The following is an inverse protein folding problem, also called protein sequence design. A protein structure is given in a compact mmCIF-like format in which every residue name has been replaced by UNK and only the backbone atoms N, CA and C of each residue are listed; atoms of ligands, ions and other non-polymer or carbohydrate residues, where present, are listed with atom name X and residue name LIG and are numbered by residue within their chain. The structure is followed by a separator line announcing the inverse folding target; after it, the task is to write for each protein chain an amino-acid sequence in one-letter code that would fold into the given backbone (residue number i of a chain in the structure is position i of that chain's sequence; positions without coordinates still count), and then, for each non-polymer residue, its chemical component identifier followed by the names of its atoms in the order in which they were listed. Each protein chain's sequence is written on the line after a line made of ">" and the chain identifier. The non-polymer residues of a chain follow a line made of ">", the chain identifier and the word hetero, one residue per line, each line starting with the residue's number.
data_IF_175684169171
#
_entry.id   IF_175684169171
#
_cell.length_a   1.000
_cell.length_b   1.000
_cell.length_c   1.000
_cell.angle_alpha   90.00
_cell.angle_beta   90.00
_cell.angle_gamma   90.00
#
_symmetry.space_group_name_H-M   'P 1'
#
loop_
_entity.id
_entity.type
_entity.pdbx_description
1 polymer ?
#
# COMPACT_ATOMS: atom_id res chain seq x y z
N UNK A 1 38.59 -8.21 -3.07
CA UNK A 1 37.26 -7.03 -2.37
C UNK A 1 36.89 -7.81 -1.27
N UNK A 2 36.23 -7.25 0.09
CA UNK A 2 35.38 -7.88 0.60
C UNK A 2 34.04 -7.61 -0.01
N UNK A 3 33.02 -8.79 -0.32
CA UNK A 3 31.83 -8.19 -0.66
C UNK A 3 30.73 -7.28 0.09
N UNK A 4 30.39 -6.08 -0.94
CA UNK A 4 29.58 -5.35 -0.11
C UNK A 4 28.44 -5.12 0.49
N UNK A 5 28.26 -4.91 1.82
CA UNK A 5 27.55 -5.52 2.32
C UNK A 5 25.59 -5.24 2.10
N UNK A 6 24.94 -6.05 2.14
CA UNK A 6 23.44 -6.23 1.17
C UNK A 6 22.49 -5.57 2.29
N UNK A 7 21.39 -4.68 2.19
CA UNK A 7 20.66 -5.27 2.86
C UNK A 7 20.05 -6.12 2.93
N UNK A 8 19.27 -6.77 4.33
CA UNK A 8 18.28 -7.52 4.48
C UNK A 8 16.57 -6.63 4.15
N UNK A 9 15.91 -7.91 3.78
CA UNK A 9 14.72 -7.04 3.22
C UNK A 9 13.42 -8.06 3.51
N UNK A 10 12.57 -7.61 3.91
CA UNK A 10 11.10 -8.20 4.28
C UNK A 10 9.92 -7.30 3.41
N UNK A 11 9.10 -8.14 2.87
CA UNK A 11 7.45 -7.31 1.86
C UNK A 11 6.46 -7.84 2.79
N UNK A 12 5.63 -6.62 3.63
CA UNK A 12 4.00 -7.20 3.98
C UNK A 12 3.21 -5.94 3.34
N UNK A 13 2.05 -6.74 2.51
CA UNK A 13 1.40 -5.97 2.14
C UNK A 13 -0.17 -6.39 2.46
N UNK A 14 -0.51 -5.04 2.72
CA UNK A 14 -1.93 -5.24 4.12
C UNK A 14 -3.26 -4.28 3.49
N UNK A 15 -4.42 -4.78 3.38
CA UNK A 15 -5.19 -4.08 3.25
C UNK A 15 -6.03 -2.96 4.14
N UNK A 16 -6.52 -1.97 3.94
CA UNK A 16 -6.88 -1.14 4.51
C UNK A 16 -8.28 -0.63 4.19
N UNK A 17 -9.45 -0.40 4.87
CA UNK A 17 -10.67 0.40 4.69
C UNK A 17 -11.01 0.86 5.96
N UNK A 18 -11.64 2.12 5.83
CA UNK A 18 -12.68 3.16 6.99
C UNK A 18 -13.73 2.31 7.53
N UNK A 19 -14.19 1.17 7.21
CA UNK A 19 -15.15 0.19 7.91
C UNK A 19 -14.58 -0.53 9.04
N UNK A 20 -13.23 -0.47 9.08
CA UNK A 20 -12.44 -0.95 10.10
C UNK A 20 -12.79 0.06 11.70
N UNK A 21 -13.20 1.27 11.21
CA UNK A 21 -12.77 2.54 12.51
C UNK A 21 -14.65 2.47 12.47
N UNK A 22 -15.65 2.11 11.90
CA UNK A 22 -16.85 1.66 12.49
C UNK A 22 -17.41 0.64 13.13
N UNK A 23 -16.40 -0.11 12.71
CA UNK A 23 -17.02 -1.72 13.39
C UNK A 23 -15.82 -1.22 15.49
N UNK A 24 -16.58 -0.46 15.79
CA UNK A 24 -15.63 -0.34 16.97
C UNK A 24 -15.83 -1.68 18.16
N UNK A 25 -16.33 -2.58 17.80
CA UNK A 25 -16.61 -3.78 18.82
C UNK A 25 -15.90 -4.68 18.14
N UNK A 26 -15.43 -4.81 16.55
CA UNK A 26 -14.20 -4.90 16.49
C UNK A 26 -15.03 -7.01 15.79
N UNK A 27 -16.38 -6.42 15.44
CA UNK A 27 -17.36 -8.20 15.55
C UNK A 27 -16.56 -8.48 13.72
N UNK A 28 -16.43 -7.51 13.13
CA UNK A 28 -16.04 -7.99 11.36
C UNK A 28 -14.53 -8.42 11.38
N UNK A 29 -14.02 -8.86 10.47
CA UNK A 29 -12.62 -8.93 9.85
C UNK A 29 -11.73 -9.67 10.86
N UNK A 30 -12.21 -10.85 11.58
CA UNK A 30 -11.32 -11.57 12.21
C UNK A 30 -10.43 -12.27 11.66
N UNK A 31 -10.47 -12.78 10.88
CA UNK A 31 -9.47 -13.64 10.13
C UNK A 31 -7.91 -12.83 9.50
N UNK A 32 -9.20 -11.29 8.97
CA UNK A 32 -7.74 -10.04 8.82
C UNK A 32 -7.50 -9.46 10.05
N UNK A 33 -8.18 -9.28 11.12
CA UNK A 33 -7.21 -8.53 11.94
C UNK A 33 -6.33 -9.96 12.91
N UNK A 34 -6.66 -11.14 12.96
CA UNK A 34 -5.70 -12.07 13.34
C UNK A 34 -4.57 -12.06 12.42
N UNK A 35 -5.16 -12.08 11.27
CA UNK A 35 -3.62 -11.78 10.02
C UNK A 35 -2.82 -10.56 9.85
N UNK A 36 -3.06 -9.62 10.49
CA UNK A 36 -2.40 -8.32 10.49
C UNK A 36 -1.48 -8.17 11.84
N UNK A 37 -2.00 -8.95 12.89
CA UNK A 37 -1.56 -9.02 13.94
C UNK A 37 -0.36 -10.09 13.99
N UNK A 38 -0.42 -10.65 13.37
CA UNK A 38 0.55 -12.24 13.08
C UNK A 38 1.69 -11.38 12.05
N UNK A 39 1.25 -10.58 10.91
CA UNK A 39 2.50 -10.00 9.96
C UNK A 39 3.03 -8.68 11.23
N UNK A 40 2.05 -8.07 11.78
CA UNK A 40 2.81 -7.15 12.91
C UNK A 40 4.04 -8.03 14.09
N UNK A 41 3.71 -9.20 14.33
CA UNK A 41 4.74 -9.77 15.13
C UNK A 41 6.06 -10.03 14.19
N UNK A 42 5.99 -10.70 13.00
CA UNK A 42 7.02 -10.78 11.91
C UNK A 42 8.09 -9.78 12.11
N UNK A 43 6.93 -8.12 11.22
CA UNK A 43 7.69 -6.94 11.64
C UNK A 43 8.57 -6.38 12.70
N UNK A 44 7.77 -6.87 13.87
CA UNK A 44 8.53 -6.23 15.52
C UNK A 44 9.81 -7.49 15.27
N UNK A 45 9.86 -8.67 14.88
CA UNK A 45 10.87 -9.52 14.66
C UNK A 45 11.91 -9.46 14.22
N UNK A 46 11.44 -8.66 12.70
CA UNK A 46 12.49 -8.43 11.87
C UNK A 46 13.04 -7.03 12.30
N UNK A 47 12.67 -6.21 12.99
CA UNK A 47 13.31 -4.96 13.49
C UNK A 47 13.59 -4.65 12.32
N UNK A 48 13.18 -3.89 11.86
CA UNK A 48 13.02 -2.70 10.35
C UNK A 48 13.93 -1.59 10.78
N UNK A 49 14.72 -1.07 9.64
CA UNK A 49 15.51 0.28 10.08
C UNK A 49 15.23 0.92 9.70
N UNK A 50 14.65 1.01 8.02
CA UNK A 50 14.02 1.81 7.33
C UNK A 50 12.42 0.90 6.84
N UNK A 51 11.78 2.04 6.61
CA UNK A 51 10.73 1.26 6.07
C UNK A 51 10.59 2.00 4.59
N UNK A 52 10.17 1.19 3.26
CA UNK A 52 9.29 1.94 2.22
C UNK A 52 8.04 1.90 1.92
N UNK A 53 7.62 2.76 1.78
CA UNK A 53 5.47 2.57 2.25
C UNK A 53 5.26 3.35 0.69
N UNK A 54 4.96 2.22 0.09
CA UNK A 54 4.15 2.11 -1.17
C UNK A 54 2.39 2.29 -0.91
N UNK A 55 1.84 3.66 -1.06
CA UNK A 55 0.75 3.64 -0.82
C UNK A 55 -0.19 4.89 -1.37
N UNK A 56 -1.87 4.65 -1.39
CA UNK A 56 -2.67 5.80 -2.63
C UNK A 56 -3.05 6.48 -1.68
N UNK A 57 -3.40 7.99 -2.03
CA UNK A 57 -4.13 8.48 -1.50
C UNK A 57 -5.93 8.63 -2.12
N UNK A 58 -6.49 9.07 -1.65
CA UNK A 58 -7.97 8.86 -1.63
C UNK A 58 -8.81 10.53 -1.85
N UNK A 59 -7.90 11.06 -2.91
CA UNK A 59 -8.08 12.70 -3.11
C UNK A 59 -7.88 13.66 -2.05
N UNK A 60 -7.33 13.54 -1.21
CA UNK A 60 -6.85 14.37 0.07
C UNK A 60 -5.77 15.47 -0.26
N UNK A 61 -4.50 14.82 -0.27
CA UNK A 61 -3.39 15.55 -0.69
C UNK A 61 -3.21 15.55 -1.94
N UNK A 62 -3.80 14.79 -3.37
CA UNK A 62 -3.63 15.06 -4.61
C UNK A 62 -5.02 15.63 -5.03
N UNK A 63 -5.41 16.48 -5.25
CA UNK A 63 -6.90 16.91 -5.96
C UNK A 63 -6.88 17.66 -6.82
N UNK A 64 -6.02 18.95 -7.01
CA UNK A 64 -5.85 19.54 -8.39
C UNK A 64 -4.62 19.14 -9.09
N UNK A 65 -3.21 19.07 -8.77
CA UNK A 65 -2.52 18.08 -9.11
C UNK A 65 -2.14 16.36 -8.77
N UNK A 66 -2.89 15.60 -9.64
CA UNK A 66 -2.17 14.65 -9.42
C UNK A 66 -0.86 13.72 -10.22
N UNK A 67 -0.21 13.77 -9.03
CA UNK A 67 1.50 12.61 -9.71
C UNK A 67 1.05 11.59 -10.08
N UNK A 68 1.38 10.95 -10.58
CA UNK A 68 1.44 9.17 -11.25
C UNK A 68 2.19 8.44 -10.20
N UNK A 69 3.44 9.28 -9.99
CA UNK A 69 4.31 8.80 -8.74
C UNK A 69 5.11 9.67 -8.13
N UNK A 70 5.07 9.63 -6.53
CA UNK A 70 5.96 10.43 -5.96
C UNK A 70 6.66 9.91 -4.97
N UNK A 71 7.79 10.64 -4.50
CA UNK A 71 8.31 10.60 -3.32
C UNK A 71 9.03 11.61 -2.18
N UNK A 72 7.81 11.04 -0.90
CA UNK A 72 8.08 12.17 -0.22
C UNK A 72 9.09 12.66 1.19
N UNK A 73 9.78 13.69 0.67
CA UNK A 73 10.85 14.33 1.37
C UNK A 73 10.53 14.61 3.12
N UNK A 74 9.69 15.12 3.47
CA UNK A 74 8.47 15.19 4.54
C UNK A 74 7.06 15.28 4.35
N UNK A 75 6.92 14.23 5.48
CA UNK A 75 5.61 13.77 5.74
C UNK A 75 4.48 13.86 7.20
N UNK A 76 3.27 13.88 7.57
CA UNK A 76 2.39 14.27 7.99
C UNK A 76 1.42 12.89 7.89
N UNK A 77 1.04 12.19 8.98
CA UNK A 77 -0.14 11.46 9.36
C UNK A 77 -1.14 12.31 9.67
N UNK A 78 -2.57 12.24 8.96
CA UNK A 78 -3.59 13.39 8.80
C UNK A 78 -4.47 12.69 9.67
N UNK A 79 -4.70 11.42 10.42
CA UNK A 79 -5.30 11.07 11.10
C UNK A 79 -6.82 10.87 11.17
N UNK A 80 -6.73 10.68 10.02
CA UNK A 80 -7.95 10.59 9.41
C UNK A 80 -8.63 9.07 9.40
N UNK A 81 -10.16 8.83 9.71
CA UNK A 81 -10.33 6.92 9.53
C UNK A 81 -9.59 6.32 10.79
N UNK A 82 -8.91 6.74 12.25
CA UNK A 82 -8.24 5.59 13.19
C UNK A 82 -6.96 5.37 12.60
N UNK A 83 -5.95 6.26 11.47
CA UNK A 83 -4.88 6.43 10.59
C UNK A 83 -3.76 7.08 12.09
N UNK A 84 -2.52 6.80 11.42
CA UNK A 84 -1.46 7.29 12.33
C UNK A 84 -1.56 8.62 11.81
N UNK A 85 -1.11 9.44 13.69
CA UNK A 85 -1.26 11.15 13.47
C UNK A 85 0.22 11.72 14.07
N UNK A 86 0.90 12.67 13.54
CA UNK A 86 1.80 13.13 13.78
C UNK A 86 3.36 12.89 12.82
N UNK A 87 4.11 13.43 12.56
CA UNK A 87 5.19 13.53 11.62
C UNK A 87 5.83 11.90 11.54
N UNK A 88 6.32 11.80 10.03
CA UNK A 88 6.91 10.56 9.42
C UNK A 88 8.42 10.91 9.85
N UNK A 89 8.85 9.95 10.20
CA UNK A 89 10.20 10.19 10.43
C UNK A 89 10.96 10.02 9.19
N UNK A 90 10.76 10.66 8.29
CA UNK A 90 11.20 10.51 6.52
C UNK A 90 12.97 11.25 6.91
N UNK A 91 13.91 10.23 6.16
CA UNK A 91 14.96 10.30 5.91
C UNK A 91 15.21 11.14 4.80
N UNK A 92 15.44 12.61 4.44
CA UNK A 92 15.14 13.59 3.33
C UNK A 92 15.86 13.17 2.47
N UNK A 93 17.17 13.18 3.07
CA UNK A 93 18.35 12.86 1.92
C UNK A 93 18.53 11.69 1.25
N UNK A 94 18.11 10.68 1.92
CA UNK A 94 18.05 9.56 0.95
C UNK A 94 16.74 8.86 0.27
N UNK A 95 15.34 9.73 0.67
CA UNK A 95 14.62 10.28 -0.37
C UNK A 95 14.72 11.14 -1.31
N UNK A 96 15.66 12.03 -1.18
CA UNK A 96 15.64 12.68 -2.47
C UNK A 96 16.69 11.72 -3.37
N UNK A 97 17.72 11.26 -2.83
CA UNK A 97 18.88 10.59 -3.33
C UNK A 97 17.99 9.17 -4.33
N UNK A 98 17.01 8.69 -3.88
CA UNK A 98 16.00 7.61 -4.24
C UNK A 98 15.14 8.06 -5.47
N UNK A 99 14.75 9.83 -5.37
CA UNK A 99 14.15 10.27 -6.24
C UNK A 99 14.95 9.96 -7.69
N UNK A 100 16.53 11.04 -7.10
CA UNK A 100 17.67 10.96 -8.14
C UNK A 100 17.62 9.74 -9.30
N UNK A 101 17.61 8.89 -8.36
CA UNK A 101 18.16 7.43 -8.95
C UNK A 101 17.05 6.86 -9.67
N UNK A 102 15.63 7.32 -9.46
CA UNK A 102 14.55 6.71 -10.13
C UNK A 102 14.47 7.66 -11.53
N UNK A 103 14.95 9.14 -11.76
CA UNK A 103 14.91 9.64 -12.97
C UNK A 103 15.50 9.63 -13.44
N UNK A 104 17.06 9.07 -13.55
CA UNK A 104 18.24 8.67 -14.13
C UNK A 104 17.68 7.05 -14.68
N UNK A 105 16.61 6.25 -13.80
CA UNK A 105 15.97 5.64 -14.27
C UNK A 105 14.59 5.46 -15.89
N UNK A 106 14.11 6.18 -15.99
CA UNK A 106 13.21 7.30 -16.71
C UNK A 106 11.82 6.50 -16.18
N UNK A 107 12.33 6.94 -14.71
CA UNK A 107 10.55 7.45 -13.78
C UNK A 107 10.50 8.89 -13.28
N UNK A 108 9.28 9.27 -14.19
CA UNK A 108 8.93 10.45 -13.98
C UNK A 108 8.22 11.10 -12.81
N UNK A 109 9.34 10.69 -11.20
CA UNK A 109 8.42 10.87 -10.42
C UNK A 109 8.62 12.93 -10.24
N UNK A 110 7.47 12.63 -8.73
CA UNK A 110 7.00 14.01 -8.35
C UNK A 110 8.07 13.97 -7.39
N UNK A 111 8.95 14.73 -6.82
CA UNK A 111 9.35 14.99 -5.18
C UNK A 111 8.68 15.68 -4.70
N UNK A 112 7.34 15.30 -3.25
CA UNK A 112 6.86 16.10 -3.01
C UNK A 112 7.72 16.81 -1.23
N UNK A 113 8.02 17.51 -1.51
CA UNK A 113 8.62 18.45 -0.24
C UNK A 113 7.69 18.40 1.19
N UNK A 114 6.56 18.34 1.18
CA UNK A 114 5.46 18.45 1.98
C UNK A 114 4.09 18.21 2.26
N UNK A 115 3.65 16.83 2.74
CA UNK A 115 2.34 16.51 1.92
C UNK A 115 1.76 16.05 3.63
N UNK A 116 0.52 15.98 3.92
CA UNK A 116 -0.41 14.92 4.96
C UNK A 116 -1.01 13.87 3.95
N UNK A 117 -0.56 12.51 4.48
CA UNK A 117 -1.06 11.15 4.52
C UNK A 117 -2.15 10.86 4.98
N UNK A 118 -3.06 10.40 4.38
CA UNK A 118 -4.34 9.81 4.67
C UNK A 118 -4.52 8.57 5.14
N UNK A 119 -5.44 7.83 5.41
CA UNK A 119 -5.65 6.57 6.08
C UNK A 119 -5.25 5.63 5.19
N UNK A 120 -4.92 5.82 4.15
CA UNK A 120 -4.39 4.97 2.99
C UNK A 120 -2.75 4.24 2.92
N UNK A 121 -2.23 5.35 4.02
CA UNK A 121 -0.72 5.15 4.45
C UNK A 121 -0.73 4.88 5.88
N UNK A 122 -1.92 5.56 6.58
CA UNK A 122 -1.84 5.56 8.03
C UNK A 122 -2.51 4.33 8.63
N UNK A 123 -3.58 3.63 8.20
CA UNK A 123 -4.01 2.78 8.87
C UNK A 123 -2.99 1.35 9.06
N UNK A 124 -2.42 0.93 7.46
CA UNK A 124 -1.43 0.16 7.58
C UNK A 124 -0.44 0.07 8.30
N UNK A 125 -0.05 1.43 8.48
CA UNK A 125 1.36 1.59 9.38
C UNK A 125 1.00 1.59 10.77
N UNK A 126 -0.13 1.99 11.49
CA UNK A 126 -0.32 1.71 12.56
C UNK A 126 -0.84 0.33 12.68
N UNK A 127 -1.26 -0.70 12.20
CA UNK A 127 -1.64 -1.44 12.19
C UNK A 127 -0.16 -2.69 12.28
N UNK A 128 1.14 -1.90 11.41
CA UNK A 128 1.99 -3.25 11.48
C UNK A 128 3.24 -2.75 12.69
N UNK A 129 3.45 -1.96 12.65
CA UNK A 129 3.90 -0.75 13.54
C UNK A 129 3.93 0.10 14.76
N UNK A 130 2.59 0.61 14.52
CA UNK A 130 1.83 1.35 15.89
C UNK A 130 1.76 3.20 15.49
N UNK A 131 2.70 3.42 16.37
CA UNK A 131 2.62 5.37 16.64
C UNK A 131 3.55 6.00 15.60
N UNK A 132 3.49 6.91 15.24
CA UNK A 132 4.56 8.04 14.87
C UNK A 132 5.14 8.77 15.69
N UNK A 133 6.48 9.48 15.82
CA UNK A 133 7.40 8.44 14.74
C UNK A 133 8.25 7.44 15.62
N UNK A 134 7.90 5.95 14.78
CA UNK A 134 8.87 4.94 15.40
C UNK A 134 10.09 4.36 14.95
N UNK A 135 10.07 4.67 13.15
CA UNK A 135 10.90 3.86 12.30
C UNK A 135 11.26 5.04 11.53
N UNK A 136 12.21 5.56 10.81
CA UNK A 136 12.44 5.90 9.52
C UNK A 136 11.44 5.24 8.36
N UNK A 137 10.55 6.00 7.53
CA UNK A 137 9.88 6.05 6.58
C UNK A 137 9.69 6.50 5.36
N UNK A 138 10.07 6.14 4.28
CA UNK A 138 10.08 6.70 2.85
C UNK A 138 8.90 6.51 2.15
N UNK A 139 7.77 7.24 2.19
CA UNK A 139 6.56 6.96 1.39
C UNK A 139 6.41 7.61 0.00
N UNK A 140 6.28 6.78 -0.57
CA UNK A 140 6.03 6.87 -2.11
C UNK A 140 4.52 6.39 -2.82
N UNK A 141 3.91 7.54 -2.79
CA UNK A 141 2.77 7.21 -3.83
C UNK A 141 2.72 7.33 -5.14
N UNK A 142 1.48 6.27 -5.20
CA UNK A 142 1.65 5.63 -6.25
C UNK A 142 -0.19 6.00 -6.86
N UNK A 143 -0.46 6.95 -7.83
CA UNK A 143 -1.83 6.98 -8.16
C UNK A 143 -2.51 5.94 -8.46
N UNK A 144 -3.79 5.35 -7.63
CA UNK A 144 -4.68 4.56 -7.47
C UNK A 144 -5.96 5.06 -7.51
N UNK A 145 -6.10 5.95 -7.93
CA UNK A 145 -7.63 6.27 -7.23
C UNK A 145 -8.64 7.41 -8.37
N UNK A 146 -7.26 8.51 -9.05
CA UNK A 146 -7.82 9.32 -9.86
C UNK A 146 -7.11 9.42 -11.11
N UNK A 147 -7.94 9.04 -12.00
CA UNK A 147 -7.93 8.56 -13.94
C UNK A 147 -7.75 9.74 -14.47
N UNK A 148 -6.36 9.75 -15.44
CA UNK A 148 -5.78 8.63 -15.75
C UNK A 148 -4.60 7.85 -15.08
N UNK A 149 -5.15 6.41 -14.66
CA UNK A 149 -3.51 5.58 -14.08
C UNK A 149 -2.76 4.83 -14.72
N UNK A 150 -1.33 5.14 -14.23
CA UNK A 150 -0.47 3.82 -14.58
C UNK A 150 -0.85 2.88 -14.69
N UNK A 151 0.20 2.08 -15.98
CA UNK A 151 0.06 0.48 -16.03
C UNK A 151 0.53 -0.40 -14.50
N UNK A 152 -0.40 -1.64 -14.55
CA UNK A 152 0.25 -2.54 -13.62
C UNK A 152 1.69 -2.94 -13.58
N UNK A 153 2.44 -2.85 -14.46
CA UNK A 153 3.68 -3.11 -15.06
C UNK A 153 4.37 -1.79 -14.61
N UNK A 154 4.07 -0.56 -14.65
CA UNK A 154 5.41 0.52 -14.02
C UNK A 154 4.74 0.51 -13.07
N UNK A 155 4.10 -0.26 -11.88
CA UNK A 155 3.94 -0.36 -10.77
C UNK A 155 4.57 -1.24 -10.16
N UNK A 156 4.74 -2.58 -11.08
CA UNK A 156 6.02 -3.10 -10.63
C UNK A 156 8.06 -2.90 -11.09
N UNK A 157 7.88 -2.25 -12.29
CA UNK A 157 9.31 -1.83 -12.63
C UNK A 157 10.01 -0.86 -11.65
N UNK A 158 8.82 0.47 -11.45
CA UNK A 158 9.49 1.00 -10.12
C UNK A 158 9.54 0.33 -8.85
N UNK A 159 8.80 -0.33 -7.83
CA UNK A 159 9.19 -1.73 -7.18
C UNK A 159 10.32 -1.83 -7.72
N UNK A 160 11.13 -3.09 -8.14
CA UNK A 160 12.44 -3.02 -8.88
C UNK A 160 13.39 -2.13 -9.21
N UNK A 161 13.03 -1.45 -9.72
CA UNK A 161 14.13 0.11 -9.36
C UNK A 161 13.93 0.54 -8.23
N UNK A 162 13.41 0.59 -7.09
CA UNK A 162 13.65 0.96 -6.07
C UNK A 162 14.18 0.10 -5.20
N UNK A 163 14.10 -1.14 -4.76
CA UNK A 163 14.85 -2.46 -4.75
C UNK A 163 16.46 -2.71 -4.76
N UNK A 164 16.74 -2.06 -5.98
CA UNK A 164 17.83 -2.47 -6.35
C UNK A 164 18.87 -1.07 -5.82
N UNK A 165 18.35 0.26 -6.01
CA UNK A 165 18.91 1.29 -5.72
C UNK A 165 19.54 1.13 -4.27
N UNK A 166 18.17 0.57 -2.96
CA UNK A 166 18.23 0.91 -1.59
C UNK A 166 19.12 -1.06 -1.25
N UNK A 167 19.53 -1.62 -1.88
CA UNK A 167 19.88 -3.23 -1.65
C UNK A 167 21.20 -2.69 -1.25
N UNK A 168 22.16 -1.77 -1.10
CA UNK A 168 23.21 -1.19 -0.88
C UNK A 168 23.60 -0.67 0.93
N UNK A 169 22.31 -0.52 1.12
CA UNK A 169 21.94 1.15 2.07
C UNK A 169 22.56 -0.22 3.15
N UNK A 170 22.76 -1.40 3.06
CA UNK A 170 23.23 -2.38 4.82
C UNK A 170 22.34 -1.92 5.83
N UNK A 171 21.33 -2.25 5.49
CA UNK A 171 19.92 -2.05 6.63
C UNK A 171 19.15 -2.96 6.57
N UNK A 172 18.11 -3.12 7.00
CA UNK A 172 16.68 -4.31 7.47
C UNK A 172 15.66 -2.96 6.72
N UNK A 173 15.51 -3.53 5.68
CA UNK A 173 14.41 -2.52 4.80
C UNK A 173 13.14 -3.35 4.93
N UNK A 174 11.83 -2.62 5.50
CA UNK A 174 10.78 -3.21 5.13
C UNK A 174 10.37 -2.33 3.84
N UNK A 175 9.57 -3.08 2.98
CA UNK A 175 8.75 -2.76 1.72
C UNK A 175 7.21 -2.83 2.15
N UNK A 176 6.45 -2.24 2.34
CA UNK A 176 4.96 -2.05 2.76
C UNK A 176 4.04 -1.47 1.50
N UNK A 177 3.25 -2.84 1.01
CA UNK A 177 2.09 -1.90 0.01
C UNK A 177 0.93 -2.00 0.57
N UNK A 178 0.14 -0.86 0.80
CA UNK A 178 -1.18 -1.06 1.49
C UNK A 178 -1.98 -0.63 0.60
N UNK A 179 -3.38 -0.99 0.36
CA UNK A 179 -4.36 -1.09 -0.38
C UNK A 179 -5.81 -2.03 0.07
N UNK A 180 -7.08 -1.87 -0.23
CA UNK A 180 -7.75 -3.04 -0.77
C UNK A 180 -7.58 -3.69 -1.58
N UNK A 181 -8.06 -5.32 -1.43
CA UNK A 181 -8.10 -5.92 -2.73
C UNK A 181 -9.41 -5.70 -3.28
N UNK A 182 -10.78 -6.56 -3.47
CA UNK A 182 -11.81 -6.46 -4.48
C UNK A 182 -12.76 -4.87 -3.83
N UNK A 183 -13.10 -3.88 -4.19
CA UNK A 183 -13.79 -3.25 -3.56
C UNK A 183 -14.23 -1.91 -4.81
N UNK A 184 -15.19 -1.58 -4.68
CA UNK A 184 -15.76 -0.30 -5.10
C UNK A 184 -16.94 0.81 -4.05
N UNK A 185 -15.86 1.73 -3.50
CA UNK A 185 -17.07 2.31 -2.68
C UNK A 185 -17.30 3.40 -3.42
N UNK A 186 -18.45 3.76 -2.98
CA UNK A 186 -19.27 4.68 -3.83
C UNK A 186 -18.73 6.12 -3.60
N UNK A 187 -17.88 6.69 -3.08
CA UNK A 187 -16.84 7.86 -2.63
C UNK A 187 -15.79 7.74 -3.97
N UNK A 188 -15.22 6.74 -4.43
CA UNK A 188 -14.48 6.15 -5.44
C UNK A 188 -15.16 6.38 -6.69
N UNK A 189 -16.12 5.68 -6.86
CA UNK A 189 -17.05 5.43 -8.27
C UNK A 189 -17.20 6.97 -8.76
N UNK A 190 -17.45 7.72 -7.70
CA UNK A 190 -17.44 9.42 -8.32
C UNK A 190 -17.02 9.90 -8.40
N UNK A 191 -17.14 10.14 -9.81
CA UNK A 191 -15.89 11.02 -10.16
C UNK A 191 -16.06 12.93 -9.37
N UNK A 192 -16.06 12.80 -8.11
CA UNK A 192 -16.56 14.49 -7.54
C UNK A 192 -14.92 14.48 -7.29
N UNK A 193 -13.95 15.91 -7.16
CA UNK A 193 -13.02 15.92 -6.41
C UNK A 193 -13.54 16.59 -5.20
N UNK A 194 -12.97 16.91 -4.19
CA UNK A 194 -12.88 17.80 -3.21
C UNK A 194 -14.19 17.34 -2.46
N UNK A 195 -14.69 16.51 -2.21
CA UNK A 195 -15.19 16.31 -1.27
C UNK A 195 -15.11 16.14 -0.07
N UNK A 196 -15.80 16.39 1.10
CA UNK A 196 -15.46 16.83 2.66
C UNK A 196 -15.19 15.08 3.22
N UNK A 197 -14.82 14.79 4.37
CA UNK A 197 -14.89 13.46 4.70
C UNK A 197 -16.16 13.19 4.83
N UNK A 198 -17.10 14.25 5.22
CA UNK A 198 -18.38 13.88 5.95
C UNK A 198 -19.36 13.58 4.31
N UNK A 199 -19.05 14.13 3.44
CA UNK A 199 -20.05 14.07 2.34
C UNK A 199 -19.28 12.27 1.66
N UNK A 200 -17.98 12.19 2.10
CA UNK A 200 -17.80 11.14 1.29
C UNK A 200 -18.29 9.90 2.22
N UNK A 201 -18.38 9.45 3.51
CA UNK A 201 -19.03 8.77 4.76
C UNK A 201 -20.42 8.50 3.88
N UNK A 202 -21.40 9.88 4.25
CA UNK A 202 -22.69 9.85 3.54
C UNK A 202 -22.73 9.28 1.93
N UNK A 203 -22.07 9.51 1.24
CA UNK A 203 -22.04 8.65 -0.05
C UNK A 203 -21.85 7.35 -0.46
N UNK A 204 -20.40 6.67 0.49
CA UNK A 204 -20.16 5.18 0.85
C UNK A 204 -21.81 4.88 2.05
N UNK A 205 -22.23 5.61 2.78
CA UNK A 205 -23.13 4.85 3.20
C UNK A 205 -24.55 4.38 2.34
N UNK A 206 -24.60 5.48 1.61
CA UNK A 206 -26.21 5.41 1.02
C UNK A 206 -26.04 4.36 -0.50
N UNK A 207 -24.68 4.32 -0.50
CA UNK A 207 -24.11 3.29 -1.69
C UNK A 207 -23.82 1.75 -1.43
N UNK A 208 -23.64 1.97 0.01
CA UNK A 208 -23.18 0.60 0.92
C UNK A 208 -23.78 -0.94 0.44
N UNK A 209 -25.33 -0.88 0.47
CA UNK A 209 -25.75 -2.45 0.03
C UNK A 209 -25.21 -2.83 -1.33
N UNK A 210 -25.07 -1.92 -2.47
CA UNK A 210 -24.64 -2.35 -3.98
C UNK A 210 -23.66 -2.26 -3.78
N UNK A 211 -22.14 -1.33 -2.81
CA UNK A 211 -21.04 -2.45 -2.63
C UNK A 211 -20.50 -3.16 -2.13
N UNK A 212 -21.29 -3.61 -1.07
CA UNK A 212 -21.23 -4.93 -0.84
C UNK A 212 -20.63 -6.28 -1.49
N UNK A 213 -22.02 -6.09 -2.81
CA UNK A 213 -22.18 -7.01 -3.75
C UNK A 213 -21.03 -7.06 -5.05
N UNK A 214 -20.41 -5.57 -4.84
CA UNK A 214 -18.55 -5.61 -5.73
C UNK A 214 -18.01 -6.31 -4.83
N UNK A 215 -17.23 -6.90 -3.96
CA UNK A 215 -16.33 -7.81 -3.96
C UNK A 215 -16.66 -8.84 -4.36
N UNK A 216 -15.50 -9.20 -5.13
CA UNK A 216 -15.03 -10.34 -5.80
C UNK A 216 -13.73 -11.48 -4.95
N UNK A 217 -14.63 -12.45 -4.07
CA UNK A 217 -13.19 -13.34 -3.78
C UNK A 217 -13.04 -13.84 -5.01
N UNK A 218 -13.50 -14.58 -5.82
CA UNK A 218 -12.73 -15.25 -6.59
C UNK A 218 -11.60 -14.83 -7.31
N UNK A 219 -11.91 -13.34 -7.41
CA UNK A 219 -10.60 -12.75 -8.22
C UNK A 219 -9.35 -12.59 -7.01
N UNK A 220 -10.01 -11.86 -5.90
CA UNK A 220 -8.99 -11.82 -4.79
C UNK A 220 -7.86 -12.98 -4.20
N UNK A 221 -9.08 -14.29 -4.40
CA UNK A 221 -7.92 -15.77 -4.05
C UNK A 221 -7.24 -16.13 -5.17
N UNK A 222 -7.58 -15.47 -6.32
CA UNK A 222 -6.54 -15.66 -7.59
C UNK A 222 -5.85 -14.85 -7.71
N UNK A 223 -5.38 -13.66 -7.12
CA UNK A 223 -4.58 -12.40 -7.31
C UNK A 223 -3.48 -13.03 -6.16
N UNK A 224 -4.10 -13.42 -4.78
CA UNK A 224 -3.18 -13.73 -3.45
C UNK A 224 -2.28 -15.45 -4.28
N UNK A 225 -2.95 -15.93 -4.95
CA UNK A 225 -2.86 -17.29 -5.18
C UNK A 225 -1.47 -17.06 -6.33
N UNK A 226 -2.05 -16.28 -7.28
CA UNK A 226 -0.73 -15.64 -7.98
C UNK A 226 0.34 -14.93 -7.64
N UNK A 227 0.46 -14.04 -6.27
CA UNK A 227 1.44 -13.66 -5.42
C UNK A 227 2.37 -14.43 -5.12
N UNK A 228 1.91 -15.72 -4.10
CA UNK A 228 2.06 -17.27 -3.79
C UNK A 228 2.82 -17.76 -4.42
N UNK A 229 2.45 -18.17 -5.73
CA UNK A 229 3.05 -19.12 -6.60
C UNK A 229 3.88 -18.59 -7.28
N UNK A 230 4.12 -17.17 -8.24
CA UNK A 230 4.73 -16.32 -8.93
C UNK A 230 4.74 -15.17 -8.72
N UNK A 231 5.59 -13.87 -7.60
CA UNK A 231 5.25 -12.80 -7.74
C UNK A 231 5.55 -12.05 -9.33
N UNK A 232 6.63 -12.46 -9.82
CA UNK A 232 7.13 -12.03 -11.12
C UNK A 232 6.36 -12.19 -12.08
N UNK A 233 5.01 -12.89 -11.92
CA UNK A 233 4.13 -12.79 -12.80
C UNK A 233 2.84 -11.77 -13.03
N UNK A 234 2.87 -10.49 -11.40
CA UNK A 234 2.35 -9.50 -11.41
C UNK A 234 2.78 -8.68 -12.44
N UNK A 235 3.93 -8.62 -12.94
CA UNK A 235 4.51 -7.68 -14.27
C UNK A 235 3.24 -7.83 -15.28
N UNK A 236 3.14 -8.99 -15.25
CA UNK A 236 1.85 -9.23 -16.48
C UNK A 236 0.59 -8.78 -16.18
N UNK A 237 0.06 -8.71 -15.02
CA UNK A 237 -1.39 -7.91 -14.71
C UNK A 237 -1.71 -7.05 -15.66
N UNK A 238 -2.93 -6.54 -16.33
CA UNK A 238 -3.54 -5.75 -17.15
C UNK A 238 -4.37 -4.82 -16.14
N UNK A 239 -4.28 -3.80 -16.36
CA UNK A 239 -5.57 -2.92 -15.64
C UNK A 239 -7.03 -3.60 -15.93
N UNK A 240 -7.34 -3.72 -17.40
CA UNK A 240 -8.87 -4.72 -16.98
C UNK A 240 -9.19 -5.80 -16.44
N UNK A 241 -8.07 -6.35 -16.52
CA UNK A 241 -7.92 -7.61 -14.68
C UNK A 241 -8.55 -6.97 -13.95
N UNK A 242 -7.58 -6.04 -13.37
CA UNK A 242 -7.67 -5.24 -12.24
C UNK A 242 -9.67 -4.79 -11.71
N UNK A 243 -10.01 -3.98 -13.10
CA UNK A 243 -11.13 -3.32 -13.14
C UNK A 243 -12.28 -4.39 -12.89
N UNK A 244 -12.15 -5.11 -13.44
CA UNK A 244 -12.77 -6.85 -12.66
C UNK A 244 -13.43 -6.92 -11.28
N UNK A 245 -12.57 -6.55 -10.44
CA UNK A 245 -12.54 -6.53 -8.80
C UNK A 245 -12.38 -5.43 -8.69
N UNK A 246 -13.27 -4.03 -9.16
CA UNK A 246 -13.33 -2.67 -8.70
C UNK A 246 -12.74 -1.39 -8.85
N UNK A 247 -13.33 -0.13 -8.86
CA UNK A 247 -12.67 1.11 -9.09
C UNK A 247 -11.17 1.32 -7.80
N UNK A 248 -11.45 0.38 -6.43
CA UNK A 248 -10.74 0.53 -5.41
C UNK A 248 -9.47 -0.72 -5.98
N UNK A 249 -9.88 -1.72 -6.12
CA UNK A 249 -9.05 -2.75 -6.73
C UNK A 249 -7.77 -2.35 -7.25
N UNK A 250 -7.80 -0.96 -7.90
CA UNK A 250 -6.11 -0.28 -8.04
C UNK A 250 -5.63 0.20 -7.17
N UNK A 251 -5.63 -0.26 -6.28
CA UNK A 251 -4.54 -0.19 -4.92
C UNK A 251 -3.62 -1.29 -5.23
N UNK A 252 -3.81 -2.33 -5.59
CA UNK A 252 -3.12 -3.36 -5.82
C UNK A 252 -1.74 -3.03 -6.53
N UNK A 253 -1.58 -1.59 -7.44
CA UNK A 253 -0.62 -1.06 -7.75
C UNK A 253 0.59 -1.18 -6.74
N UNK A 254 -0.02 -0.56 -5.07
CA UNK A 254 1.02 -0.32 -4.42
C UNK A 254 1.84 -1.84 -3.47
N UNK A 255 0.46 -3.05 -3.87
CA UNK A 255 1.15 -4.27 -3.61
C UNK A 255 2.40 -4.79 -4.58
N UNK A 256 2.04 -4.50 -5.72
CA UNK A 256 2.79 -4.85 -6.92
C UNK A 256 4.22 -4.32 -7.15
N UNK A 257 4.24 -3.05 -6.73
CA UNK A 257 5.60 -2.54 -6.01
C UNK A 257 6.60 -2.71 -5.09
N UNK A 258 5.84 -3.02 -3.93
CA UNK A 258 6.42 -3.45 -2.77
C UNK A 258 6.97 -5.27 -2.66
N UNK A 259 5.72 -5.91 -3.30
CA UNK A 259 6.45 -7.34 -3.97
C UNK A 259 7.93 -7.03 -4.62
N UNK A 260 7.35 -6.52 -5.37
CA UNK A 260 8.57 -6.46 -6.80
C UNK A 260 10.26 -5.59 -5.71
N UNK A 261 9.81 -4.64 -5.57
CA UNK A 261 10.97 -4.19 -4.35
C UNK A 261 11.74 -5.30 -3.74
N UNK A 262 11.02 -5.72 -2.62
CA UNK A 262 11.26 -6.99 -1.65
C UNK A 262 11.96 -8.26 -2.57
N UNK A 263 11.96 -8.28 -3.68
CA UNK A 263 12.02 -9.28 -4.50
C UNK A 263 12.10 -10.75 -3.71
N UNK A 264 11.11 -11.37 -2.92
CA UNK A 264 11.01 -12.24 -2.15
C UNK A 264 9.97 -13.93 -2.66
N UNK A 265 9.73 -14.59 -1.71
CA UNK A 265 8.95 -15.81 -1.59
C UNK A 265 8.01 -14.84 -0.92
N UNK A 266 6.66 -15.05 -1.26
CA UNK A 266 5.47 -14.25 -0.31
C UNK A 266 4.51 -15.26 -0.04
N UNK A 267 4.00 -15.42 1.29
CA UNK A 267 3.03 -16.83 1.91
C UNK A 267 1.85 -15.52 2.26
N UNK A 268 0.51 -16.02 1.90
CA UNK A 268 -0.71 -15.68 2.02
C UNK A 268 -0.92 -16.04 3.79
N UNK A 269 -1.05 -14.54 4.56
CA UNK A 269 -1.62 -14.91 5.77
C UNK A 269 -2.57 -14.62 5.82
N UNK A 270 -3.47 -13.98 5.65
CA UNK A 270 -4.98 -14.08 5.40
C UNK A 270 -6.29 -13.42 4.51
N UNK A 271 -6.65 -14.00 4.40
CA UNK A 271 -7.68 -13.49 3.30
C UNK A 271 -9.25 -13.22 4.17
N UNK A 272 -10.18 -12.26 4.19
CA UNK A 272 -11.48 -12.30 4.15
C UNK A 272 -12.58 -11.07 3.15
N UNK A 273 -13.59 -11.84 2.98
CA UNK A 273 -14.03 -10.77 2.36
C UNK A 273 -15.59 -10.22 3.18
N UNK A 274 -14.77 -8.78 3.87
CA UNK A 274 -15.36 -8.35 4.78
C UNK A 274 -16.83 -7.54 4.12
N UNK A 275 -18.06 -7.94 3.99
CA UNK A 275 -19.20 -7.06 3.58
C UNK A 275 -19.86 -6.03 4.49
N UNK A 276 -18.99 -5.59 5.64
CA UNK A 276 -19.55 -4.50 6.50
C UNK A 276 -18.55 -3.78 6.40
N UNK A 277 -17.00 -3.93 5.75
CA UNK A 277 -16.40 -2.81 5.25
C UNK A 277 -16.06 -2.70 3.81
N UNK A 278 -17.08 -3.45 2.75
CA UNK A 278 -17.55 -3.62 1.65
C UNK A 278 -16.13 -3.33 0.54
N UNK A 279 -15.21 -4.17 1.67
CA UNK A 279 -13.94 -4.39 1.12
C UNK A 279 -13.39 -6.17 1.32
N UNK A 280 -12.48 -6.39 0.29
CA UNK A 280 -11.80 -7.72 -0.15
C UNK A 280 -10.48 -7.49 0.82
N UNK A 281 -10.37 -7.86 2.25
CA UNK A 281 -9.31 -7.48 3.16
C UNK A 281 -8.22 -8.84 3.61
N UNK A 282 -6.93 -8.70 2.59
CA UNK A 282 -5.62 -9.83 2.68
C UNK A 282 -4.47 -9.23 3.26
N UNK A 283 -4.10 -10.19 3.88
CA UNK A 283 -2.51 -9.41 4.52
C UNK A 283 -1.33 -11.23 3.81
N UNK A 284 -0.68 -10.51 3.36
CA UNK A 284 0.86 -11.30 2.48
C UNK A 284 1.74 -10.64 3.14
N UNK A 285 2.49 -11.93 3.05
CA UNK A 285 4.29 -10.83 4.15
C UNK A 285 5.03 -12.42 2.70
N UNK A 286 6.59 -11.76 3.41
CA UNK A 286 7.61 -12.07 2.34
C UNK A 286 7.81 -13.48 3.39
N UNK A 287 8.44 -15.13 3.33
CA UNK A 287 8.76 -15.88 3.63
C UNK A 287 10.33 -15.58 4.11
N UNK A 288 10.52 -16.34 4.90
CA UNK A 288 11.90 -16.31 5.24
C UNK A 288 13.46 -16.35 4.03
N UNK A 289 13.11 -17.01 3.86
CA UNK A 289 13.63 -17.63 2.41
C UNK A 289 14.25 -16.48 1.41
N UNK A 290 15.39 -16.20 0.95
CA UNK A 290 15.45 -15.06 -0.45
C UNK A 290 15.40 -16.21 -1.72
N UNK A 291 14.50 -15.84 -2.87
CA UNK A 291 14.42 -15.77 -3.96
C UNK A 291 16.68 -16.01 -4.38
N UNK A 292 16.89 -17.35 -4.96
CA UNK A 292 18.18 -17.20 -5.45
C UNK A 292 18.12 -17.14 -6.97
#
# INVERSE_FOLDING_TARGET
>A
MPARPTSATMVVCASHSPGMLRDTTAQEGHEFRAGVARAAERVAAFDPQLVVFFGSDHRRAFVDSVPAIAVMTEAEGLGDLGSATGRYDVPAKTAEALAGALLDRNFDVTVVRKTALDHGFGQTYSQLIGELPTVPVIPIYINCATRPLGRPSRAFALGRAVGEELFYLDQRILFIGSGGLSHSPPSLVSAVAGLSDAERLAMNEAGREAARDKINPTWDNEFLRRIAADPDSLERLTSAEIETAGVGAHEVRTWIAAIAAGNRPMEIIAYEPVREWITGMGVVTSGDRRRF
#
